data_IF_521851472957
#
_entry.id   IF_521851472957
#
_cell.length_a   1.000
_cell.length_b   1.000
_cell.length_c   1.000
_cell.angle_alpha   90.00
_cell.angle_beta   90.00
_cell.angle_gamma   90.00
#
_symmetry.space_group_name_H-M   'P 1'
#
loop_
_entity.id
_entity.type
_entity.pdbx_description
1 polymer ?
#
# COMPACT_ATOMS: atom_id res chain seq x y z
N UNK A 1 5.06 13.33 -29.41
CA UNK A 1 6.17 12.59 -30.03
C UNK A 1 5.17 11.19 -29.29
N UNK A 2 5.07 10.14 -30.31
CA UNK A 2 4.56 8.85 -29.61
C UNK A 2 6.07 8.15 -28.96
N UNK A 3 5.85 7.61 -27.99
CA UNK A 3 7.68 6.78 -27.47
C UNK A 3 7.22 5.58 -28.48
N UNK A 4 8.70 5.29 -28.62
CA UNK A 4 8.99 3.99 -29.74
C UNK A 4 8.98 3.02 -28.86
N UNK A 5 8.25 2.52 -28.84
CA UNK A 5 8.01 0.84 -28.01
C UNK A 5 8.99 0.34 -28.96
N UNK A 6 10.45 0.11 -28.32
CA UNK A 6 11.33 -0.66 -28.06
C UNK A 6 10.70 -2.35 -28.97
N UNK A 7 11.77 -2.99 -29.69
CA UNK A 7 11.50 -4.63 -30.51
C UNK A 7 11.19 -5.00 -29.47
N UNK A 8 12.49 -4.68 -27.72
CA UNK A 8 12.33 -5.67 -26.58
C UNK A 8 11.07 -5.70 -25.95
N UNK A 9 10.26 -4.63 -25.53
CA UNK A 9 9.18 -4.38 -25.34
C UNK A 9 7.89 -5.76 -26.11
N UNK A 10 8.05 -4.93 -27.60
CA UNK A 10 6.80 -6.02 -28.18
C UNK A 10 7.18 -7.02 -27.78
N UNK A 11 8.43 -8.31 -28.18
CA UNK A 11 9.02 -9.14 -27.86
C UNK A 11 8.58 -9.27 -26.80
N UNK A 12 8.70 -8.75 -25.50
CA UNK A 12 8.59 -9.05 -23.84
C UNK A 12 6.84 -9.44 -23.68
N UNK A 13 6.37 -8.59 -24.76
CA UNK A 13 4.56 -8.51 -24.44
C UNK A 13 3.91 -9.41 -24.99
N UNK A 14 4.32 -10.19 -26.69
CA UNK A 14 4.20 -10.93 -27.01
C UNK A 14 4.47 -12.45 -26.39
N UNK A 15 5.52 -12.38 -25.63
CA UNK A 15 6.21 -13.87 -25.24
C UNK A 15 5.41 -13.69 -23.46
N UNK A 16 4.84 -12.49 -23.20
CA UNK A 16 3.64 -12.65 -21.90
C UNK A 16 3.07 -13.35 -22.24
N UNK A 17 2.06 -12.39 -23.53
CA UNK A 17 0.45 -12.79 -23.91
C UNK A 17 0.60 -14.26 -24.81
N UNK A 18 1.55 -14.64 -25.34
CA UNK A 18 1.77 -16.37 -25.71
C UNK A 18 1.94 -17.57 -24.60
N UNK A 19 2.34 -16.95 -23.41
CA UNK A 19 3.25 -17.93 -22.45
C UNK A 19 1.65 -17.43 -21.25
N UNK A 20 0.92 -16.70 -21.16
CA UNK A 20 -0.52 -16.66 -20.80
C UNK A 20 -2.00 -17.46 -21.74
N UNK A 21 -1.42 -17.49 -23.02
CA UNK A 21 -2.63 -17.83 -24.09
C UNK A 21 -1.94 -19.91 -23.54
N UNK A 22 -0.68 -19.98 -23.65
CA UNK A 22 -0.50 -21.20 -23.63
C UNK A 22 -1.03 -22.19 -22.11
N UNK A 23 -0.75 -20.98 -21.18
CA UNK A 23 -1.02 -20.82 -19.87
C UNK A 23 -2.83 -22.02 -19.86
N UNK A 24 -3.14 -20.99 -20.31
CA UNK A 24 -4.91 -21.21 -20.22
C UNK A 24 -5.32 -22.37 -21.41
N UNK A 25 -4.36 -23.11 -22.51
CA UNK A 25 -4.96 -23.97 -23.14
C UNK A 25 -4.29 -25.61 -22.98
N UNK A 26 -2.85 -25.91 -22.42
CA UNK A 26 -2.20 -26.66 -22.67
C UNK A 26 -2.45 -27.04 -20.88
N UNK A 27 -2.80 -28.12 -21.02
CA UNK A 27 -2.82 -29.08 -19.95
C UNK A 27 -0.92 -29.42 -19.25
N UNK A 28 -0.61 -28.93 -18.12
CA UNK A 28 0.88 -29.31 -17.91
C UNK A 28 0.98 -29.13 -16.39
N UNK A 29 1.08 -30.33 -15.73
CA UNK A 29 1.70 -30.62 -14.14
C UNK A 29 0.46 -30.15 -13.74
N UNK A 30 -1.16 -30.35 -14.15
CA UNK A 30 -2.39 -30.12 -13.41
C UNK A 30 -2.35 -30.54 -11.91
N UNK A 31 -1.45 -31.63 -11.32
CA UNK A 31 -1.44 -31.82 -10.25
C UNK A 31 -1.02 -31.24 -8.73
N UNK A 32 -0.72 -29.77 -9.41
CA UNK A 32 -0.65 -28.48 -8.49
C UNK A 32 -1.50 -27.68 -8.55
N UNK A 33 -2.78 -28.04 -9.02
CA UNK A 33 -3.90 -27.14 -9.31
C UNK A 33 -4.72 -27.62 -7.84
N UNK A 34 -4.99 -26.65 -7.22
CA UNK A 34 -5.81 -26.99 -5.63
C UNK A 34 -7.16 -27.68 -6.22
N UNK A 35 -7.48 -28.58 -5.26
CA UNK A 35 -8.90 -29.84 -5.70
C UNK A 35 -9.63 -28.89 -4.89
N UNK A 36 -9.90 -27.87 -3.66
CA UNK A 36 -10.66 -27.35 -3.01
C UNK A 36 -10.57 -26.36 -1.99
N UNK A 37 -11.15 -25.68 -1.10
CA UNK A 37 -10.88 -24.93 -0.46
C UNK A 37 -11.32 -24.98 1.10
N UNK A 38 -10.01 -24.69 1.73
CA UNK A 38 -10.16 -24.52 3.35
C UNK A 38 -10.44 -23.11 3.31
N UNK A 39 -12.05 -22.54 3.88
CA UNK A 39 -12.37 -21.71 4.05
C UNK A 39 -11.18 -20.66 5.07
N UNK A 40 -11.23 -21.43 6.15
CA UNK A 40 -11.04 -20.75 7.82
C UNK A 40 -9.43 -21.65 8.14
N UNK A 41 -8.41 -20.42 8.46
CA UNK A 41 -7.23 -20.71 8.69
C UNK A 41 -7.09 -21.30 10.33
N UNK A 42 -7.99 -20.91 11.07
CA UNK A 42 -8.64 -21.23 12.37
C UNK A 42 -9.17 -22.45 12.18
N UNK A 43 -9.87 -22.93 11.65
CA UNK A 43 -10.24 -24.13 11.27
C UNK A 43 -9.31 -25.14 10.80
N UNK A 44 -8.59 -24.67 9.65
CA UNK A 44 -7.54 -25.41 9.48
C UNK A 44 -6.37 -26.01 10.40
N UNK A 45 -5.77 -25.14 11.26
CA UNK A 45 -4.97 -25.07 11.74
C UNK A 45 -5.67 -25.86 13.25
N UNK A 46 -6.86 -26.21 13.71
CA UNK A 46 -7.59 -26.79 14.54
C UNK A 46 -7.76 -28.48 13.56
N UNK A 47 -7.51 -28.85 13.01
CA UNK A 47 -7.58 -30.23 12.10
C UNK A 47 -5.78 -30.70 12.77
N UNK A 48 -5.96 -32.21 13.24
CA UNK A 48 -4.46 -32.18 14.04
C UNK A 48 -3.23 -32.56 12.47
N UNK A 49 -4.50 -33.17 11.27
CA UNK A 49 -3.37 -34.16 10.52
C UNK A 49 -2.72 -32.27 9.87
N UNK A 50 -3.12 -31.73 9.96
CA UNK A 50 -3.21 -30.31 8.91
C UNK A 50 -1.16 -30.19 9.24
N UNK A 51 -1.15 -30.09 10.61
CA UNK A 51 0.37 -29.72 10.33
C UNK A 51 0.11 -28.32 11.22
N UNK A 52 -0.97 -27.50 10.33
CA UNK A 52 -0.98 -25.79 11.18
C UNK A 52 -0.77 -25.19 12.26
N UNK A 53 -0.51 -24.09 12.03
CA UNK A 53 -0.85 -23.66 13.72
C UNK A 53 -1.20 -21.79 13.27
N UNK A 54 -1.94 -21.77 14.40
CA UNK A 54 -2.67 -19.88 13.91
C UNK A 54 -2.39 -19.02 15.54
N UNK A 55 -2.06 -18.30 15.35
CA UNK A 55 -1.99 -17.20 16.43
C UNK A 55 -3.50 -15.85 15.63
N UNK A 56 -3.85 -15.31 16.72
CA UNK A 56 -4.93 -14.29 16.45
C UNK A 56 -3.54 -13.48 17.35
N UNK A 57 -4.47 -12.42 16.84
CA UNK A 57 -2.86 -10.96 17.12
C UNK A 57 -3.46 -9.86 17.51
N UNK A 58 -4.58 -9.20 16.63
CA UNK A 58 -5.23 -8.34 16.49
C UNK A 58 -6.99 -8.73 16.38
N UNK A 59 -7.97 -8.53 17.86
CA UNK A 59 -9.00 -8.77 18.11
C UNK A 59 -10.15 -8.35 16.82
N UNK A 60 -11.14 -8.63 16.32
CA UNK A 60 -12.00 -7.59 15.41
C UNK A 60 -12.25 -6.62 16.39
N UNK A 61 -12.26 -5.96 15.60
CA UNK A 61 -13.09 -4.59 16.03
C UNK A 61 -13.85 -3.50 14.78
N UNK A 62 -14.76 -2.56 15.40
CA UNK A 62 -14.88 -1.70 14.36
C UNK A 62 -13.85 -0.30 14.14
N UNK A 63 -13.33 0.24 13.12
CA UNK A 63 -12.42 1.02 12.90
C UNK A 63 -13.47 2.20 12.38
N UNK A 64 -13.53 3.44 13.16
CA UNK A 64 -13.92 4.70 13.02
C UNK A 64 -13.12 5.77 12.23
N UNK A 65 -13.49 6.22 11.47
CA UNK A 65 -13.17 7.56 10.58
C UNK A 65 -13.56 8.97 10.88
N UNK A 66 -13.12 9.78 11.48
CA UNK A 66 -13.75 11.47 11.51
C UNK A 66 -13.69 12.17 9.79
N UNK A 67 -14.33 12.57 8.89
CA UNK A 67 -14.32 13.48 7.71
C UNK A 67 -14.59 14.93 8.46
N UNK A 68 -13.42 15.91 7.67
CA UNK A 68 -13.50 17.30 7.69
C UNK A 68 -15.05 17.41 6.55
N UNK A 69 -15.83 18.63 7.36
CA UNK A 69 -16.98 18.63 7.05
C UNK A 69 -16.55 19.02 5.58
N UNK A 70 -18.12 18.83 4.52
CA UNK A 70 -17.46 18.90 2.65
C UNK A 70 -16.88 18.01 2.40
N UNK A 71 -16.19 16.81 2.82
CA UNK A 71 -15.38 16.04 2.25
C UNK A 71 -15.89 15.10 1.84
N UNK A 72 -17.09 14.19 2.66
CA UNK A 72 -17.81 13.47 1.84
C UNK A 72 -18.58 13.93 0.85
N UNK A 73 -19.21 14.69 0.58
CA UNK A 73 -19.74 15.39 -0.55
C UNK A 73 -18.68 15.84 -1.53
N UNK A 74 -17.57 16.01 -1.45
CA UNK A 74 -16.55 16.31 -2.54
C UNK A 74 -15.75 15.08 -3.04
N UNK A 75 -15.95 14.05 -2.53
CA UNK A 75 -15.48 12.45 -3.08
C UNK A 75 -16.37 12.38 -4.65
N UNK A 76 -16.35 12.28 -5.58
CA UNK A 76 -17.34 11.42 -6.84
C UNK A 76 -17.48 9.96 -6.26
N UNK A 77 -18.25 9.51 -7.20
CA UNK A 77 -18.86 8.13 -7.24
C UNK A 77 -18.04 7.76 -8.54
N UNK A 78 -17.34 6.73 -8.39
CA UNK A 78 -17.04 5.84 -9.47
C UNK A 78 -17.61 4.81 -10.19
N UNK A 79 -17.48 4.58 -10.82
CA UNK A 79 -18.13 2.76 -11.71
C UNK A 79 -17.57 1.71 -10.34
N UNK A 80 -17.08 1.96 -9.93
CA UNK A 80 -16.33 0.39 -8.73
C UNK A 80 -17.13 1.08 -7.05
N UNK A 81 -17.72 -0.03 -6.22
CA UNK A 81 -17.78 0.21 -4.94
C UNK A 81 -16.32 0.06 -4.17
N UNK A 82 -15.44 -0.13 -5.21
CA UNK A 82 -13.78 0.04 -4.34
C UNK A 82 -13.30 1.50 -4.59
N UNK A 83 -14.04 2.35 -4.81
CA UNK A 83 -13.92 3.83 -4.98
C UNK A 83 -15.04 4.42 -4.50
N UNK A 84 -15.95 4.02 -4.10
CA UNK A 84 -16.84 4.70 -3.28
C UNK A 84 -16.27 5.53 -1.90
N UNK A 85 -17.87 6.67 -1.70
CA UNK A 85 -17.77 7.49 -1.13
C UNK A 85 -16.67 6.88 0.53
N UNK A 86 -16.21 7.41 1.49
CA UNK A 86 -15.36 7.23 2.50
C UNK A 86 -16.58 6.50 3.36
N UNK A 87 -16.42 5.81 4.39
CA UNK A 87 -17.23 5.15 5.55
C UNK A 87 -16.99 5.74 6.77
N UNK A 88 -17.72 6.00 7.83
CA UNK A 88 -17.59 6.88 8.55
C UNK A 88 -16.73 5.42 9.76
N UNK A 89 -17.88 4.71 9.46
CA UNK A 89 -17.41 3.34 10.34
C UNK A 89 -17.06 1.92 9.52
N UNK A 90 -15.98 1.01 9.88
CA UNK A 90 -15.66 -0.27 8.89
C UNK A 90 -15.89 -1.35 9.58
N UNK A 91 -16.48 -2.32 9.63
CA UNK A 91 -15.69 -3.53 10.74
C UNK A 91 -14.48 -3.81 9.62
N UNK A 92 -13.39 -4.15 10.38
CA UNK A 92 -11.98 -4.94 10.67
C UNK A 92 -12.10 -6.69 10.93
N UNK A 93 -11.92 -7.18 10.42
CA UNK A 93 -11.63 -8.41 10.76
C UNK A 93 -10.61 -8.67 11.70
N UNK A 94 -10.60 -9.92 12.64
CA UNK A 94 -9.19 -10.30 12.94
C UNK A 94 -8.19 -10.38 12.94
N UNK A 95 -7.25 -10.13 12.74
CA UNK A 95 -5.40 -10.19 12.50
C UNK A 95 -4.78 -11.24 13.01
N UNK A 96 -4.50 -11.98 12.24
CA UNK A 96 -3.78 -13.14 12.54
C UNK A 96 -2.34 -13.72 11.56
N UNK A 97 -1.75 -14.68 12.15
CA UNK A 97 -0.93 -15.44 11.34
C UNK A 97 -1.37 -16.63 11.30
N UNK A 98 -0.90 -17.38 10.32
CA UNK A 98 -0.93 -19.05 9.78
C UNK A 98 0.54 -19.25 9.45
N UNK A 99 0.88 -20.74 10.25
CA UNK A 99 1.76 -21.16 9.21
C UNK A 99 1.07 -22.21 9.12
N UNK A 100 1.80 -23.15 7.85
CA UNK A 100 1.37 -24.26 7.11
C UNK A 100 3.11 -25.25 6.51
N UNK A 101 2.56 -25.86 7.44
CA UNK A 101 3.96 -27.02 6.88
C UNK A 101 3.88 -27.00 5.54
N UNK A 102 4.85 -27.39 4.68
CA UNK A 102 4.68 -27.91 3.51
C UNK A 102 4.29 -26.60 2.54
N UNK A 103 3.69 -25.51 2.93
CA UNK A 103 2.37 -24.51 2.49
C UNK A 103 3.04 -24.18 1.15
N UNK A 104 2.53 -23.91 0.41
CA UNK A 104 2.86 -23.20 -1.22
C UNK A 104 1.90 -22.16 -1.62
N UNK A 105 3.00 -21.48 -2.24
CA UNK A 105 2.10 -20.24 -2.73
C UNK A 105 2.25 -19.87 -4.05
N UNK A 106 0.86 -19.41 -4.36
CA UNK A 106 1.27 -19.14 -6.23
C UNK A 106 0.88 -17.75 -6.60
N UNK A 107 1.73 -16.94 -7.34
CA UNK A 107 1.77 -15.61 -7.32
C UNK A 107 2.27 -15.12 -8.68
N UNK A 108 1.18 -15.35 -10.08
CA UNK A 108 1.73 -15.27 -11.25
C UNK A 108 0.75 -13.25 -12.01
N UNK A 109 0.57 -13.21 -11.38
CA UNK A 109 -0.24 -11.89 -11.59
C UNK A 109 -0.61 -10.39 -10.63
N UNK A 110 -0.81 -9.70 -10.83
CA UNK A 110 -0.96 -8.79 -9.71
C UNK A 110 -1.86 -9.00 -8.70
N UNK A 111 -3.19 -9.29 -9.78
CA UNK A 111 -4.85 -9.63 -9.02
C UNK A 111 -4.74 -10.31 -8.08
N UNK A 112 -4.10 -11.50 -8.01
CA UNK A 112 -4.36 -12.60 -7.16
C UNK A 112 -3.38 -12.96 -6.62
N UNK A 113 -3.27 -13.91 -5.25
CA UNK A 113 -2.23 -14.56 -4.58
C UNK A 113 -3.00 -16.03 -3.86
N UNK A 114 -2.77 -16.99 -4.11
CA UNK A 114 -3.16 -17.95 -3.65
C UNK A 114 -2.37 -18.74 -2.85
N UNK A 115 -2.61 -19.12 -1.85
CA UNK A 115 -2.18 -19.22 -0.67
C UNK A 115 -2.66 -21.11 -0.60
N UNK A 116 -1.61 -22.51 -0.26
CA UNK A 116 -1.97 -23.66 -1.12
C UNK A 116 -1.44 -24.35 0.51
N UNK A 117 -2.66 -25.15 1.38
CA UNK A 117 -1.94 -26.01 2.15
C UNK A 117 -1.23 -27.80 1.41
N UNK A 118 -0.36 -28.22 2.65
CA UNK A 118 -0.19 -29.46 2.17
C UNK A 118 -0.86 -30.77 1.19
N UNK A 119 -2.27 -30.66 1.76
CA UNK A 119 -3.18 -31.72 1.53
C UNK A 119 -3.76 -31.03 -0.21
N UNK A 120 -3.12 -29.89 -0.69
CA UNK A 120 -3.49 -29.09 -1.67
C UNK A 120 -5.12 -28.19 -2.24
N UNK A 121 -5.47 -28.23 -1.02
CA UNK A 121 -6.39 -27.01 -0.89
C UNK A 121 -5.77 -25.61 -0.95
N UNK A 122 -6.98 -24.62 -1.50
CA UNK A 122 -6.69 -23.33 -1.24
C UNK A 122 -6.91 -22.95 0.18
N UNK A 123 -6.57 -21.56 0.82
CA UNK A 123 -6.67 -21.24 2.40
C UNK A 123 -7.26 -19.67 1.82
N UNK A 124 -8.55 -19.65 2.18
CA UNK A 124 -9.75 -19.11 1.31
C UNK A 124 -9.16 -17.34 2.26
N UNK A 125 -8.88 -17.81 3.62
CA UNK A 125 -8.96 -16.51 4.28
C UNK A 125 -7.45 -15.54 4.35
N UNK A 126 -6.12 -16.07 3.83
CA UNK A 126 -5.44 -15.95 3.43
C UNK A 126 -5.29 -15.99 2.01
N UNK A 127 -6.14 -16.24 1.20
CA UNK A 127 -5.64 -15.59 -0.35
C UNK A 127 -6.50 -14.65 -0.59
N UNK A 128 -6.54 -14.31 -1.74
CA UNK A 128 -7.46 -13.15 -2.36
C UNK A 128 -7.41 -13.34 -3.81
N UNK A 129 -8.45 -12.94 -4.43
CA UNK A 129 -7.94 -12.13 -5.98
C UNK A 129 -9.16 -10.93 -5.98
N UNK A 130 -8.49 -10.15 -6.71
CA UNK A 130 -9.75 -8.57 -7.41
C UNK A 130 -10.10 -8.70 -8.98
N UNK A 131 -11.19 -8.58 -8.99
CA UNK A 131 -11.83 -8.48 -10.46
C UNK A 131 -10.69 -7.60 -10.89
N UNK A 132 -10.27 -7.64 -12.37
CA UNK A 132 -9.32 -7.02 -13.42
C UNK A 132 -10.71 -5.51 -13.58
N UNK A 133 -11.94 -5.47 -13.61
CA UNK A 133 -12.76 -4.57 -13.63
C UNK A 133 -12.81 -4.07 -12.45
N UNK A 134 -12.76 -2.74 -12.24
CA UNK A 134 -13.43 -2.62 -10.73
C UNK A 134 -12.48 -2.54 -8.83
N UNK A 135 -12.02 -4.03 -9.09
CA UNK A 135 -11.19 -4.05 -7.90
C UNK A 135 -11.92 -4.81 -6.64
N UNK A 136 -13.05 -5.56 -7.36
CA UNK A 136 -13.51 -5.82 -5.91
C UNK A 136 -13.11 -7.45 -5.87
N UNK A 137 -13.22 -7.30 -3.98
CA UNK A 137 -12.69 -8.89 -3.76
C UNK A 137 -13.71 -10.23 -4.36
N UNK A 138 -12.97 -11.15 -5.14
CA UNK A 138 -13.73 -12.15 -5.35
C UNK A 138 -13.41 -13.54 -4.43
N UNK A 139 -14.49 -14.35 -4.18
CA UNK A 139 -14.63 -15.60 -3.21
C UNK A 139 -13.71 -16.42 -2.94
N UNK A 140 -13.06 -17.19 -2.36
CA UNK A 140 -11.69 -18.01 -2.76
C UNK A 140 -12.16 -19.10 -3.44
N UNK A 141 -13.57 -19.49 -3.57
CA UNK A 141 -14.04 -20.41 -4.43
C UNK A 141 -13.74 -20.17 -6.11
N UNK A 142 -14.01 -18.85 -6.44
CA UNK A 142 -13.86 -18.13 -7.45
C UNK A 142 -12.39 -18.02 -8.15
N UNK A 143 -11.50 -18.36 -7.48
CA UNK A 143 -10.15 -17.82 -7.34
C UNK A 143 -9.48 -18.79 -8.80
N UNK A 144 -8.89 -18.21 -9.56
CA UNK A 144 -8.16 -18.11 -11.27
C UNK A 144 -7.48 -19.14 -10.83
N UNK A 145 -6.87 -19.63 -9.70
CA UNK A 145 -5.80 -20.72 -9.64
C UNK A 145 -6.93 -22.41 -10.34
N UNK A 146 -8.41 -22.54 -10.18
CA UNK A 146 -9.25 -23.63 -9.80
C UNK A 146 -9.04 -23.24 -11.34
N UNK A 147 -9.03 -22.38 -12.38
CA UNK A 147 -8.99 -22.40 -13.64
C UNK A 147 -8.03 -22.42 -14.79
N UNK A 148 -6.95 -22.60 -13.55
CA UNK A 148 -5.16 -22.50 -14.44
C UNK A 148 -4.84 -23.98 -14.92
N UNK A 149 -4.79 -24.04 -15.97
CA UNK A 149 -3.71 -25.34 -16.55
C UNK A 149 -2.81 -25.90 -16.99
N UNK A 150 -1.65 -25.11 -16.63
CA UNK A 150 -0.65 -25.43 -17.01
C UNK A 150 -0.01 -24.47 -15.21
N UNK A 151 0.65 -25.26 -14.49
CA UNK A 151 1.73 -25.08 -13.81
C UNK A 151 3.42 -25.41 -14.25
N UNK A 152 4.07 -24.67 -13.63
CA UNK A 152 5.77 -24.70 -13.17
C UNK A 152 5.57 -25.62 -12.04
N UNK A 153 6.21 -26.54 -11.60
CA UNK A 153 6.80 -27.00 -10.52
C UNK A 153 7.11 -25.99 -9.66
N UNK A 154 6.84 -26.05 -7.99
CA UNK A 154 6.91 -25.25 -7.45
C UNK A 154 8.63 -25.23 -7.12
N UNK A 155 9.08 -24.27 -7.31
CA UNK A 155 10.33 -24.14 -6.57
C UNK A 155 10.62 -24.36 -4.72
N UNK A 156 11.27 -25.56 -4.35
CA UNK A 156 11.50 -25.47 -3.16
C UNK A 156 12.47 -24.55 -2.16
N UNK A 157 11.81 -24.35 -1.03
CA UNK A 157 12.46 -23.39 0.18
C UNK A 157 12.98 -23.94 1.18
N UNK A 158 13.48 -24.37 0.84
CA UNK A 158 14.42 -24.87 2.91
C UNK A 158 14.32 -24.02 3.98
N UNK A 159 13.47 -24.11 4.64
CA UNK A 159 13.93 -23.08 5.83
C UNK A 159 11.67 -22.61 5.66
N UNK A 160 11.68 -21.55 6.32
CA UNK A 160 10.56 -20.94 6.82
C UNK A 160 10.62 -19.20 6.17
N UNK A 161 9.65 -19.23 5.26
CA UNK A 161 9.23 -18.08 4.53
C UNK A 161 8.05 -17.11 5.05
N UNK A 162 8.58 -15.75 4.79
CA UNK A 162 7.06 -14.85 5.34
C UNK A 162 6.68 -14.45 3.91
N UNK A 163 5.58 -14.43 3.56
CA UNK A 163 4.61 -13.19 2.44
C UNK A 163 4.64 -12.30 2.89
N UNK A 164 5.26 -11.37 2.12
CA UNK A 164 4.62 -10.39 2.78
C UNK A 164 3.41 -9.61 1.31
N UNK A 165 3.59 -10.24 0.61
CA UNK A 165 2.54 -9.83 -0.61
C UNK A 165 0.99 -9.51 -0.24
N UNK A 166 0.89 -8.47 -0.34
CA UNK A 166 -0.75 -7.97 -0.56
C UNK A 166 -1.21 -7.66 -1.69
N UNK A 167 -1.11 -7.73 -3.31
CA UNK A 167 -1.39 -7.87 -4.06
C UNK A 167 -1.71 -6.16 -4.19
N UNK A 168 -2.18 -6.00 -5.73
CA UNK A 168 -3.28 -5.02 -6.11
C UNK A 168 -2.22 -3.91 -6.43
N UNK A 169 -2.05 -2.65 -5.39
CA UNK A 169 -1.33 -1.96 -5.74
C UNK A 169 0.52 -2.28 -5.43
N UNK A 170 0.52 -2.99 -4.35
CA UNK A 170 1.48 -3.49 -3.77
C UNK A 170 2.29 -3.90 -5.04
N UNK A 171 1.87 -5.14 -5.89
CA UNK A 171 2.27 -5.96 -6.63
C UNK A 171 2.01 -4.80 -8.17
N UNK A 172 2.18 -3.83 -7.97
CA UNK A 172 2.24 -3.07 -9.04
C UNK A 172 3.59 -1.81 -8.84
N UNK A 173 4.47 -1.77 -7.28
CA UNK A 173 4.75 -1.29 -7.38
C UNK A 173 4.95 -0.23 -6.56
N UNK A 174 3.48 -0.02 -6.03
CA UNK A 174 2.80 0.83 -5.55
C UNK A 174 3.99 1.42 -4.14
N UNK A 175 4.32 2.45 -3.66
CA UNK A 175 4.75 2.84 -2.28
C UNK A 175 3.76 3.23 -1.39
N UNK A 176 2.46 3.25 -1.68
CA UNK A 176 1.62 3.59 -0.30
C UNK A 176 0.76 2.35 0.44
N UNK A 177 0.84 1.39 -0.83
CA UNK A 177 0.48 0.33 -0.60
C UNK A 177 1.65 -0.91 -0.19
N UNK A 178 3.08 -0.43 -0.37
CA UNK A 178 4.02 -1.59 0.31
C UNK A 178 3.87 -1.05 1.75
N UNK A 179 3.81 0.64 2.19
CA UNK A 179 4.35 0.68 3.71
C UNK A 179 3.08 0.56 4.41
N UNK A 180 1.25 0.60 3.60
CA UNK A 180 0.15 0.27 4.27
C UNK A 180 -0.05 -1.27 4.22
N UNK A 181 0.16 -2.13 3.54
CA UNK A 181 -0.78 -3.32 3.24
C UNK A 181 0.63 -4.75 2.74
N UNK A 182 1.74 -4.54 3.04
CA UNK A 182 3.08 -5.56 2.42
C UNK A 182 3.99 -5.35 3.61
N UNK A 183 4.24 -4.46 4.48
CA UNK A 183 5.26 -3.90 5.53
C UNK A 183 4.81 -4.23 6.97
N UNK A 184 3.46 -4.13 7.14
CA UNK A 184 2.88 -3.85 8.75
C UNK A 184 2.66 -5.74 8.67
N UNK A 185 2.22 -6.67 7.70
CA UNK A 185 2.28 -7.79 7.75
C UNK A 185 3.68 -8.14 8.85
N UNK A 186 4.79 -7.85 9.04
CA UNK A 186 5.78 -8.01 9.93
C UNK A 186 5.29 -7.81 11.14
N UNK A 187 4.57 -6.58 12.02
CA UNK A 187 3.67 -6.50 13.38
C UNK A 187 3.27 -7.88 13.40
N UNK A 188 2.60 -8.39 12.99
CA UNK A 188 1.79 -9.43 13.04
C UNK A 188 2.57 -10.87 13.76
N UNK A 189 3.53 -10.60 12.42
CA UNK A 189 4.32 -12.03 12.72
C UNK A 189 5.16 -11.66 14.24
N UNK A 190 5.81 -10.14 14.41
CA UNK A 190 6.58 -9.86 15.59
C UNK A 190 5.37 -10.36 16.93
N UNK A 191 4.60 -9.60 17.08
CA UNK A 191 3.60 -9.98 18.05
C UNK A 191 3.26 -11.44 18.22
N UNK A 192 3.28 -12.74 17.21
CA UNK A 192 3.22 -13.52 17.39
C UNK A 192 4.31 -14.45 17.88
N UNK A 193 5.55 -14.07 18.23
CA UNK A 193 6.86 -14.56 18.10
C UNK A 193 7.65 -15.48 17.56
N UNK A 194 7.06 -15.05 16.00
CA UNK A 194 7.56 -15.75 15.32
C UNK A 194 8.90 -14.80 14.18
N UNK A 195 8.85 -14.05 14.20
CA UNK A 195 9.93 -13.23 13.00
C UNK A 195 11.08 -13.25 13.17
N UNK A 196 11.62 -14.29 14.40
CA UNK A 196 13.33 -14.55 14.57
C UNK A 196 13.55 -16.03 13.97
N UNK A 197 12.24 -16.91 13.81
CA UNK A 197 12.13 -18.01 13.06
C UNK A 197 11.98 -18.05 11.33
N UNK A 198 11.93 -16.50 10.81
CA UNK A 198 12.39 -16.61 9.66
C UNK A 198 13.07 -16.32 8.93
N UNK A 199 13.13 -17.14 7.77
CA UNK A 199 14.56 -17.59 7.14
C UNK A 199 14.75 -16.48 5.70
N UNK A 200 13.37 -16.26 5.28
CA UNK A 200 13.53 -15.65 3.83
C UNK A 200 12.05 -14.77 3.54
N UNK A 201 12.04 -13.33 3.18
CA UNK A 201 10.69 -13.06 3.23
C UNK A 201 10.41 -12.75 1.28
N UNK A 202 9.05 -12.85 1.16
CA UNK A 202 9.25 -12.78 -0.47
C UNK A 202 8.10 -11.59 -0.23
N UNK A 203 8.99 -11.21 -1.47
CA UNK A 203 8.48 -9.50 -1.51
C UNK A 203 7.95 -9.68 -3.48
N UNK A 204 7.66 -8.47 -3.96
CA UNK A 204 7.10 -8.35 -5.79
C UNK A 204 8.38 -7.96 -6.47
N UNK A 205 9.54 -7.30 -5.79
CA UNK A 205 10.48 -6.74 -6.19
C UNK A 205 11.45 -5.97 -5.36
N UNK A 206 12.87 -7.25 -4.71
CA UNK A 206 13.39 -6.88 -4.38
C UNK A 206 14.64 -6.03 -4.39
N UNK A 207 14.74 -5.58 -6.17
CA UNK A 207 15.45 -4.64 -6.00
C UNK A 207 14.89 -3.36 -6.46
N UNK A 208 13.79 -3.07 -5.91
CA UNK A 208 12.68 -1.92 -5.30
C UNK A 208 13.27 -1.01 -4.38
N UNK A 209 13.35 -0.14 -4.21
CA UNK A 209 14.90 0.79 -3.17
C UNK A 209 13.85 1.45 -2.24
N UNK A 210 12.71 1.13 -2.22
CA UNK A 210 11.75 1.58 -1.04
C UNK A 210 11.63 0.17 0.16
N UNK A 211 11.93 -1.09 -1.08
CA UNK A 211 11.35 -2.19 -0.51
C UNK A 211 12.83 -2.11 0.75
N UNK A 212 13.74 -2.31 -0.58
CA UNK A 212 15.00 -2.82 0.59
C UNK A 212 15.71 -1.36 1.48
N UNK A 213 15.27 -0.61 1.72
CA UNK A 213 15.50 0.55 2.04
C UNK A 213 14.85 0.19 3.63
N UNK A 214 14.06 0.28 3.45
CA UNK A 214 12.78 -0.14 4.83
C UNK A 214 12.90 -1.66 5.27
N UNK A 215 12.92 -2.47 4.61
CA UNK A 215 13.95 -3.94 5.11
C UNK A 215 15.00 -3.88 6.30
N UNK A 216 16.03 -3.05 4.94
CA UNK A 216 17.39 -3.23 5.46
C UNK A 216 17.30 -2.27 7.20
N UNK A 217 16.25 -1.43 7.28
CA UNK A 217 16.47 -0.07 8.62
C UNK A 217 15.60 -1.22 9.65
N UNK A 218 15.05 -2.31 9.26
CA UNK A 218 14.58 -3.35 10.43
C UNK A 218 15.36 -4.87 10.81
N UNK A 219 16.74 -4.50 9.93
CA UNK A 219 17.92 -5.28 10.17
C UNK A 219 17.37 -6.64 9.14
N UNK A 220 16.60 -6.79 8.13
CA UNK A 220 16.30 -7.68 7.08
C UNK A 220 16.92 -7.38 5.73
N UNK A 221 18.01 -8.42 5.40
CA UNK A 221 19.37 -8.17 5.02
C UNK A 221 18.66 -8.72 3.56
N UNK A 222 19.44 -8.23 1.89
CA UNK A 222 19.12 -8.87 0.98
C UNK A 222 18.72 -10.07 0.81
N UNK A 223 20.03 -10.69 1.23
CA UNK A 223 19.87 -12.03 1.00
C UNK A 223 19.25 -13.19 1.91
N UNK A 224 17.86 -12.33 2.80
CA UNK A 224 16.65 -13.07 3.08
C UNK A 224 15.70 -12.73 2.22
N UNK A 225 15.74 -11.82 1.03
CA UNK A 225 14.50 -11.62 0.35
C UNK A 225 14.88 -12.56 -0.74
N UNK A 226 13.44 -13.37 -1.39
CA UNK A 226 13.07 -13.81 -2.00
C UNK A 226 12.14 -13.10 -2.84
N UNK A 227 12.13 -12.99 -4.72
CA UNK A 227 11.44 -12.49 -5.65
C UNK A 227 10.64 -13.35 -6.19
N UNK A 228 8.95 -12.79 -6.06
CA UNK A 228 8.26 -13.05 -6.98
C UNK A 228 8.21 -13.39 -8.05
N UNK A 229 9.54 -12.85 -8.89
CA UNK A 229 9.34 -12.71 -10.40
C UNK A 229 10.23 -14.63 -10.56
N UNK A 230 11.41 -14.88 -9.53
CA UNK A 230 11.39 -16.54 -9.74
C UNK A 230 11.14 -17.21 -8.75
N UNK A 231 10.08 -16.69 -7.98
CA UNK A 231 9.60 -17.51 -6.90
C UNK A 231 7.50 -17.97 -7.00
N UNK A 232 7.20 -17.55 -8.64
CA UNK A 232 5.60 -17.08 -8.69
C UNK A 232 5.12 -18.44 -8.15
N UNK A 233 5.77 -19.41 -8.16
CA UNK A 233 5.20 -20.71 -7.54
C UNK A 233 5.88 -21.15 -6.31
N UNK A 234 6.28 -21.28 -5.57
CA UNK A 234 7.12 -21.94 -4.42
C UNK A 234 6.33 -22.65 -3.49
N UNK A 235 7.28 -23.55 -3.01
CA UNK A 235 6.88 -24.22 -1.47
C UNK A 235 7.92 -24.08 -0.54
N UNK A 236 7.34 -23.76 0.55
CA UNK A 236 8.77 -23.86 1.33
C UNK A 236 8.44 -25.17 2.55
N UNK A 237 9.43 -25.37 3.06
CA UNK A 237 9.13 -26.24 4.93
C UNK A 237 8.23 -25.63 5.44
N UNK A 238 8.25 -24.48 6.29
CA UNK A 238 7.20 -23.58 6.26
C UNK A 238 6.88 -22.37 5.70
N UNK A 239 5.81 -22.29 5.63
CA UNK A 239 5.17 -20.95 4.88
C UNK A 239 4.36 -20.30 5.95
N UNK A 240 4.68 -18.46 6.42
CA UNK A 240 3.98 -17.86 7.37
C UNK A 240 3.44 -17.30 6.47
N UNK A 241 1.86 -16.87 6.51
CA UNK A 241 1.46 -15.97 5.99
C UNK A 241 0.42 -15.18 7.28
N UNK A 242 -0.20 -13.87 6.62
CA UNK A 242 -1.20 -13.55 7.46
C UNK A 242 -2.60 -12.92 6.64
N UNK A 243 -3.39 -12.52 7.45
CA UNK A 243 -4.71 -12.04 7.06
C UNK A 243 -4.28 -10.69 6.51
N UNK A 244 -5.30 -10.03 5.22
CA UNK A 244 -4.76 -8.71 4.76
C UNK A 244 -4.77 -7.80 5.48
N UNK A 245 -3.94 -6.89 5.96
CA UNK A 245 -4.34 -5.92 6.78
C UNK A 245 -5.43 -4.99 7.22
N UNK A 246 -6.13 -4.57 5.79
CA UNK A 246 -6.98 -3.77 6.22
C UNK A 246 -8.12 -4.65 6.30
N UNK A 247 -8.42 -5.93 5.67
CA UNK A 247 -9.07 -6.88 5.82
C UNK A 247 -9.62 -6.77 4.25
N UNK A 248 -11.10 -6.75 4.30
CA UNK A 248 -12.03 -6.55 2.93
C UNK A 248 -12.26 -4.88 2.74
N UNK A 249 -11.73 -3.91 3.71
CA UNK A 249 -11.70 -2.44 4.06
C UNK A 249 -10.91 -1.51 3.34
N UNK A 250 -11.42 -0.20 3.62
CA UNK A 250 -10.02 0.56 3.48
C UNK A 250 -9.75 1.08 4.66
N UNK A 251 -10.19 1.45 5.41
CA UNK A 251 -9.38 2.12 6.93
C UNK A 251 -8.36 1.21 7.10
N UNK A 252 -7.54 2.36 7.37
CA UNK A 252 -6.25 1.45 7.65
C UNK A 252 -6.30 1.39 9.39
N UNK A 253 -5.97 -0.02 9.84
CA UNK A 253 -5.99 -0.13 11.28
C UNK A 253 -4.93 0.43 12.08
N UNK A 254 -5.65 1.01 13.50
CA UNK A 254 -4.74 1.68 14.34
C UNK A 254 -3.52 1.16 14.65
N UNK A 255 -3.55 -0.03 14.70
CA UNK A 255 -1.84 -0.69 14.72
C UNK A 255 -0.56 -0.45 13.68
N UNK A 256 -1.21 -0.48 12.43
CA UNK A 256 -0.20 0.19 11.22
C UNK A 256 0.58 1.42 11.67
N UNK A 257 -0.59 2.70 12.05
CA UNK A 257 0.28 3.83 12.00
C UNK A 257 1.47 3.42 13.14
N UNK A 258 1.28 2.96 14.13
CA UNK A 258 1.57 2.73 15.50
C UNK A 258 3.20 1.86 15.50
N UNK A 259 2.83 0.57 14.91
CA UNK A 259 3.93 -0.14 14.28
C UNK A 259 4.73 0.48 13.86
N UNK A 260 4.63 1.34 12.43
CA UNK A 260 5.41 1.94 11.55
C UNK A 260 6.28 3.21 12.02
N UNK A 261 5.46 4.07 13.00
CA UNK A 261 6.07 4.70 14.22
C UNK A 261 7.05 4.19 14.90
N UNK A 262 6.93 2.89 15.77
CA UNK A 262 7.69 2.66 16.55
C UNK A 262 9.27 2.14 15.80
N UNK A 263 8.63 1.30 14.65
CA UNK A 263 9.57 1.22 13.31
C UNK A 263 10.67 2.05 13.03
N UNK A 264 10.37 3.02 12.80
CA UNK A 264 11.33 4.03 12.16
C UNK A 264 11.48 5.44 13.09
N UNK A 265 10.66 5.67 14.07
CA UNK A 265 11.02 6.66 14.79
C UNK A 265 11.72 6.86 15.96
N UNK A 266 13.04 7.18 15.61
CA UNK A 266 14.11 7.03 16.52
C UNK A 266 13.93 7.72 18.25
N UNK A 267 14.51 7.05 18.98
CA UNK A 267 14.40 7.22 20.30
C UNK A 267 15.83 7.90 20.99
N UNK A 268 16.34 9.09 20.95
CA UNK A 268 15.80 10.37 21.24
C UNK A 268 15.67 10.43 19.17
N UNK A 269 14.61 11.25 19.06
CA UNK A 269 14.92 11.80 17.26
C UNK A 269 16.26 12.06 16.77
N UNK A 270 16.68 11.72 15.71
CA UNK A 270 17.88 12.46 14.89
C UNK A 270 17.52 13.85 14.18
N UNK A 271 18.49 14.40 14.53
CA UNK A 271 18.46 15.97 14.55
C UNK A 271 17.90 16.19 13.04
N UNK A 272 16.78 17.46 12.78
CA UNK A 272 16.30 17.64 11.58
C UNK A 272 17.00 18.19 10.58
N UNK A 273 17.12 17.42 9.67
CA UNK A 273 17.87 17.93 7.82
C UNK A 273 17.17 18.71 7.51
N UNK A 274 15.61 18.53 7.51
CA UNK A 274 15.09 19.57 6.68
C UNK A 274 14.35 20.48 7.07
N UNK A 275 14.17 21.74 6.26
CA UNK A 275 12.95 22.75 6.72
C UNK A 275 11.63 22.02 7.36
N UNK A 276 11.10 22.75 8.60
CA UNK A 276 9.78 22.17 9.11
C UNK A 276 8.96 22.59 8.57
N UNK A 277 8.88 23.14 7.57
CA UNK A 277 7.53 23.81 6.74
C UNK A 277 7.47 23.11 5.54
N UNK A 278 6.81 22.18 4.84
CA UNK A 278 7.42 21.36 3.58
C UNK A 278 6.33 21.42 2.57
N UNK A 279 6.47 21.81 0.98
CA UNK A 279 5.88 21.49 0.34
C UNK A 279 6.27 19.98 -0.59
N UNK A 280 5.58 19.38 -0.74
CA UNK A 280 5.99 17.96 -1.17
C UNK A 280 5.47 18.32 -3.05
N UNK A 281 6.18 18.43 -3.62
CA UNK A 281 6.45 18.13 -5.00
C UNK A 281 5.94 16.88 -6.02
N UNK A 282 5.14 16.96 -6.78
CA UNK A 282 5.06 15.60 -7.49
C UNK A 282 5.63 16.02 -9.35
N UNK A 283 6.65 16.59 -9.51
CA UNK A 283 6.70 17.81 -10.84
C UNK A 283 7.33 16.01 -11.27
N UNK A 284 7.67 15.42 -10.70
CA UNK A 284 8.60 13.84 -11.31
C UNK A 284 7.44 13.27 -11.47
N UNK A 285 6.52 13.15 -11.43
CA UNK A 285 5.39 11.88 -11.35
C UNK A 285 4.52 12.10 -12.53
N UNK A 286 3.93 11.04 -13.04
CA UNK A 286 3.52 10.92 -14.40
C UNK A 286 1.81 11.34 -14.34
N UNK A 287 1.49 11.70 -13.37
CA UNK A 287 0.07 12.19 -12.89
C UNK A 287 -0.32 13.16 -11.72
N UNK A 288 -1.51 13.68 -11.63
CA UNK A 288 -1.74 14.52 -10.48
C UNK A 288 -0.51 15.68 -10.37
N UNK A 289 0.01 16.30 -11.07
CA UNK A 289 0.92 17.26 -11.07
C UNK A 289 0.32 18.89 -11.13
N UNK A 290 0.92 19.55 -10.79
CA UNK A 290 0.83 20.86 -10.97
C UNK A 290 1.35 21.49 -11.97
N UNK A 291 0.32 21.98 -13.02
CA UNK A 291 0.10 22.89 -13.79
C UNK A 291 0.82 24.34 -13.48
N UNK A 292 0.86 24.61 -12.84
CA UNK A 292 1.13 25.96 -12.06
C UNK A 292 2.05 26.36 -11.29
N UNK A 293 2.91 25.08 -10.92
CA UNK A 293 3.60 24.99 -9.70
C UNK A 293 4.49 25.74 -9.56
N UNK A 294 5.38 26.30 -9.91
CA UNK A 294 6.34 27.72 -9.62
C UNK A 294 5.24 28.76 -9.52
N UNK A 295 4.14 29.11 -9.72
CA UNK A 295 3.00 29.88 -8.77
C UNK A 295 2.31 29.63 -7.66
N UNK A 296 2.30 28.18 -7.02
CA UNK A 296 2.33 27.76 -6.02
C UNK A 296 3.68 27.59 -5.45
N UNK A 297 4.83 27.67 -5.97
CA UNK A 297 5.86 27.86 -4.81
C UNK A 297 6.32 29.25 -4.52
N UNK A 298 5.87 29.83 -5.21
CA UNK A 298 6.16 31.56 -5.32
C UNK A 298 4.98 32.65 -3.71
N UNK A 299 3.96 31.50 -3.74
CA UNK A 299 2.78 31.71 -2.24
C UNK A 299 3.34 31.10 -1.29
N UNK A 300 3.76 29.70 -1.59
CA UNK A 300 4.45 29.24 -0.64
C UNK A 300 5.03 29.37 0.38
N UNK A 301 6.52 30.16 -0.39
CA UNK A 301 7.72 30.64 0.56
C UNK A 301 7.38 32.02 0.78
N UNK A 302 6.33 32.72 0.97
CA UNK A 302 6.21 33.78 1.60
C UNK A 302 5.49 33.44 2.96
N UNK A 303 5.40 32.02 3.15
CA UNK A 303 4.84 31.18 4.47
C UNK A 303 5.95 30.28 5.07
N UNK A 304 7.64 30.46 4.38
CA UNK A 304 8.78 29.74 4.50
C UNK A 304 8.53 28.23 4.55
N UNK A 305 7.95 27.99 3.64
CA UNK A 305 7.48 26.15 3.00
C UNK A 305 8.80 26.31 1.93
N UNK A 306 9.21 24.81 2.16
CA UNK A 306 10.48 24.76 1.00
C UNK A 306 9.77 23.56 0.59
N UNK A 307 10.33 23.44 -0.66
CA UNK A 307 9.83 22.33 -2.36
C UNK A 307 10.85 20.93 -1.71
N UNK A 308 10.18 19.38 -1.67
CA UNK A 308 11.19 18.36 -1.88
C UNK A 308 10.14 17.61 -2.85
N UNK A 309 10.76 16.84 -3.58
CA UNK A 309 10.48 15.78 -4.80
C UNK A 309 11.19 14.47 -3.58
N UNK A 310 10.13 13.74 -3.56
CA UNK A 310 10.54 12.70 -2.80
C UNK A 310 11.12 11.68 -3.27
N UNK A 311 11.06 11.68 -5.01
CA UNK A 311 11.68 10.18 -5.53
C UNK A 311 13.33 10.55 -5.23
N UNK A 312 13.68 11.78 -5.27
CA UNK A 312 14.74 12.26 -4.64
C UNK A 312 15.44 11.74 -3.35
N UNK A 313 14.77 11.27 -2.40
CA UNK A 313 15.27 11.19 -1.17
C UNK A 313 14.69 9.20 -0.81
N UNK A 314 16.09 9.30 -0.29
CA UNK A 314 16.10 7.74 0.46
C UNK A 314 15.03 7.71 1.28
N UNK A 315 14.53 6.68 2.11
CA UNK A 315 13.49 6.32 3.08
C UNK A 315 13.52 6.87 4.18
N UNK A 316 14.78 6.99 5.13
CA UNK A 316 15.65 7.12 6.29
C UNK A 316 15.09 9.13 5.86
N UNK A 317 15.52 9.52 4.60
CA UNK A 317 15.27 10.81 4.89
C UNK A 317 14.13 11.29 4.43
N UNK A 318 13.00 10.25 3.71
CA UNK A 318 11.58 10.83 4.01
C UNK A 318 11.03 10.14 5.47
N UNK A 319 11.38 9.55 6.08
CA UNK A 319 11.37 9.62 7.55
C UNK A 319 11.81 11.01 8.32
N UNK A 320 13.29 11.33 8.29
CA UNK A 320 13.18 12.72 9.13
C UNK A 320 12.84 13.75 8.18
N UNK A 321 12.11 13.95 6.86
CA UNK A 321 11.53 14.77 6.42
C UNK A 321 10.06 14.94 7.34
N UNK A 322 9.24 14.12 7.71
CA UNK A 322 8.24 14.10 7.79
C UNK A 322 8.03 13.99 9.19
N UNK A 323 8.75 13.04 10.00
CA UNK A 323 8.96 13.31 11.45
C UNK A 323 9.33 14.89 12.10
N UNK A 324 10.24 15.90 11.10
CA UNK A 324 10.02 16.74 11.96
C UNK A 324 9.18 18.09 11.23
N UNK A 325 8.33 17.88 10.77
CA UNK A 325 7.30 18.93 10.12
C UNK A 325 6.44 19.67 10.50
N UNK A 326 6.54 20.85 10.92
CA UNK A 326 5.51 21.42 11.48
C UNK A 326 4.71 22.22 10.54
N UNK A 327 4.56 21.60 9.19
CA UNK A 327 3.09 21.89 8.48
C UNK A 327 3.48 20.88 7.26
N UNK A 328 3.02 20.68 6.73
CA UNK A 328 2.51 19.83 5.41
C UNK A 328 1.54 20.41 4.44
N UNK A 329 1.97 20.76 3.02
CA UNK A 329 1.35 20.79 1.62
C UNK A 329 1.90 19.63 1.02
N UNK A 330 1.03 18.82 0.08
CA UNK A 330 1.38 18.04 -1.16
C UNK A 330 0.07 17.92 -2.08
N UNK A 331 0.28 17.63 -2.90
CA UNK A 331 -0.97 16.92 -3.96
C UNK A 331 -1.11 15.44 -3.73
N UNK A 332 -1.99 14.96 -3.28
CA UNK A 332 -2.53 13.94 -3.74
C UNK A 332 -1.83 12.51 -4.54
N UNK A 333 -1.55 11.58 -3.53
CA UNK A 333 -1.05 10.06 -3.99
C UNK A 333 0.08 9.31 -2.88
N UNK A 334 0.63 8.45 -3.50
CA UNK A 334 1.13 7.52 -3.00
C UNK A 334 2.02 7.63 -1.93
N UNK A 335 3.35 9.32 -2.33
CA UNK A 335 4.03 9.62 -1.09
C UNK A 335 3.54 10.33 0.23
N UNK A 336 2.00 10.74 0.22
CA UNK A 336 1.23 11.08 1.30
C UNK A 336 1.14 9.43 2.44
N UNK A 337 1.53 8.31 2.05
CA UNK A 337 2.01 7.10 3.11
C UNK A 337 2.60 7.57 4.28
N UNK A 338 4.00 8.89 3.25
CA UNK A 338 4.63 9.17 4.45
C UNK A 338 3.77 10.20 5.99
N UNK A 339 2.69 10.65 5.65
CA UNK A 339 2.50 11.50 6.52
C UNK A 339 2.24 10.71 8.01
N UNK A 340 2.08 9.16 8.28
CA UNK A 340 2.20 8.51 9.25
C UNK A 340 3.55 8.86 10.21
N UNK A 341 4.52 9.61 9.75
CA UNK A 341 5.81 9.88 10.52
C UNK A 341 5.58 11.10 10.82
N UNK A 342 4.67 11.93 10.55
CA UNK A 342 4.88 13.13 11.30
C UNK A 342 4.44 13.30 12.68
N UNK A 343 4.62 14.21 13.01
CA UNK A 343 4.30 14.34 14.89
C UNK A 343 2.60 14.68 14.66
N UNK A 344 1.87 13.99 16.22
CA UNK A 344 0.20 14.44 15.71
C UNK A 344 0.05 16.03 15.88
N UNK A 345 -0.82 16.71 15.92
CA UNK A 345 -0.92 17.76 15.28
C UNK A 345 -0.49 18.75 14.53
N UNK A 346 -0.05 18.06 13.70
CA UNK A 346 0.85 18.68 12.24
C UNK A 346 -0.29 18.98 11.25
N UNK A 347 -0.55 20.11 10.86
CA UNK A 347 -1.52 20.82 9.88
C UNK A 347 -1.01 19.92 8.37
N UNK A 348 -1.80 19.80 7.70
CA UNK A 348 -1.46 19.31 6.25
C UNK A 348 -2.82 19.96 5.76
N UNK A 349 -2.36 20.21 4.51
CA UNK A 349 -3.15 20.99 3.41
C UNK A 349 -2.84 20.08 1.83
N UNK A 350 -4.07 18.99 1.87
CA UNK A 350 -3.44 18.50 0.86
C UNK A 350 -4.54 19.11 -0.93
N UNK A 351 -3.68 18.88 -1.85
CA UNK A 351 -4.24 19.40 -3.32
C UNK A 351 -4.76 17.87 -4.06
N UNK A 352 -6.17 18.12 -4.43
CA UNK A 352 -7.10 17.55 -4.90
C UNK A 352 -7.30 18.06 -6.48
N UNK A 353 -7.63 17.38 -7.73
CA UNK A 353 -8.05 17.77 -8.85
C UNK A 353 -9.86 17.43 -8.14
N UNK A 354 -10.86 18.95 -8.30
CA UNK A 354 -11.70 18.80 -8.05
C UNK A 354 -12.98 18.29 -8.69
N UNK A 355 -12.14 17.19 -9.73
CA UNK A 355 -13.44 16.06 -9.99
C UNK A 355 -12.23 14.62 -9.54
N UNK A 356 -11.27 14.40 -8.90
CA UNK A 356 -10.95 13.52 -8.13
C UNK A 356 -10.21 13.96 -6.72
N UNK A 357 -11.67 13.38 -5.85
CA UNK A 357 -10.78 13.52 -4.67
C UNK A 357 -10.97 12.30 -3.79
N UNK A 358 -10.00 11.50 -3.23
CA UNK A 358 -9.57 10.68 -2.70
C UNK A 358 -9.44 10.46 -1.19
N UNK A 359 -9.84 9.46 -0.38
CA UNK A 359 -10.18 10.09 1.04
C UNK A 359 -8.69 8.85 1.57
N UNK A 360 -7.66 8.36 1.03
CA UNK A 360 -6.86 7.53 1.13
C UNK A 360 -5.94 8.21 2.31
N UNK A 361 -5.62 9.61 1.82
CA UNK A 361 -4.32 10.11 2.62
C UNK A 361 -5.36 11.08 3.92
N UNK A 362 -6.58 11.02 3.95
CA UNK A 362 -7.56 11.44 4.93
C UNK A 362 -7.70 10.05 6.17
N UNK A 363 -7.68 9.11 6.10
CA UNK A 363 -7.72 7.88 6.83
C UNK A 363 -6.20 7.63 7.64
N UNK A 364 -4.83 8.07 6.93
CA UNK A 364 -3.83 8.00 7.31
C UNK A 364 -3.25 9.35 7.73
N UNK A 365 -4.01 10.40 7.80
CA UNK A 365 -4.03 11.27 8.76
C UNK A 365 -4.53 11.36 9.81
N UNK A 366 -6.31 10.87 9.93
CA UNK A 366 -6.27 10.47 11.03
C UNK A 366 -5.81 9.55 11.52
N UNK A 367 -5.52 8.61 11.08
CA UNK A 367 -4.52 7.58 12.41
C UNK A 367 -3.49 7.92 12.39
N UNK A 368 -3.04 9.08 11.90
CA UNK A 368 -1.85 9.89 12.68
C UNK A 368 -1.65 10.98 13.76
N UNK A 369 -2.98 11.53 13.27
CA UNK A 369 -3.95 12.54 14.58
C UNK A 369 -3.51 13.73 13.82
N UNK A 370 -3.20 13.67 12.24
CA UNK A 370 -3.19 15.11 11.93
C UNK A 370 -4.47 15.91 11.58
N UNK A 371 -3.99 17.39 11.49
CA UNK A 371 -5.62 18.16 11.48
C UNK A 371 -5.18 18.61 9.98
N UNK A 372 -5.98 17.98 9.29
CA UNK A 372 -6.61 17.40 7.99
C UNK A 372 -7.07 18.55 7.29
N UNK A 373 -6.42 19.57 6.23
CA UNK A 373 -7.33 20.15 5.41
C UNK A 373 -7.53 19.81 3.69
N UNK A 374 -8.10 20.18 2.84
CA UNK A 374 -7.87 19.71 1.57
C UNK A 374 -7.72 21.20 0.74
N UNK A 375 -7.69 21.06 -0.05
CA UNK A 375 -7.66 22.50 -1.16
C UNK A 375 -8.32 21.68 -2.95
N UNK A 376 -9.44 22.22 -3.49
CA UNK A 376 -9.29 21.21 -5.02
C UNK A 376 -8.93 22.33 -6.20
N UNK A 377 -8.19 22.00 -6.47
CA UNK A 377 -7.63 21.94 -7.97
C UNK A 377 -8.37 22.16 -9.70
N UNK A 378 -8.44 23.18 -10.50
CA UNK A 378 -8.85 22.88 -11.49
C UNK A 378 -8.59 21.73 -12.42
N UNK A 379 -8.97 20.73 -12.97
CA UNK A 379 -8.35 19.53 -13.42
C UNK A 379 -7.62 19.85 -14.86
N UNK A 380 -6.58 19.06 -15.25
CA UNK A 380 -6.12 19.27 -16.98
C UNK A 380 -7.31 19.11 -17.75
N UNK A 381 -8.53 18.18 -18.06
CA UNK A 381 -8.95 18.11 -18.62
C UNK A 381 -10.64 17.98 -17.68
N UNK A 382 -11.91 18.01 -18.63
CA UNK A 382 -12.99 17.65 -17.95
C UNK A 382 -13.10 16.28 -17.02
N UNK A 383 -13.87 16.45 -16.16
CA UNK A 383 -14.52 15.30 -15.61
C UNK A 383 -14.35 14.04 -16.24
N UNK A 384 -13.77 12.82 -15.57
CA UNK A 384 -14.23 11.59 -16.02
C UNK A 384 -15.06 10.79 -15.03
N UNK A 385 -16.41 10.22 -16.24
CA UNK A 385 -17.19 9.26 -14.81
C UNK A 385 -16.09 7.64 -14.64
N UNK A 386 -14.77 7.35 -15.45
CA UNK A 386 -13.77 6.14 -14.86
C UNK A 386 -13.13 6.66 -13.86
N UNK A 387 -12.92 6.23 -12.60
CA UNK A 387 -12.08 6.48 -11.70
C UNK A 387 -10.38 6.48 -12.14
N UNK A 388 -9.98 5.26 -13.46
CA UNK A 388 -8.75 5.29 -13.75
C UNK A 388 -8.73 6.27 -14.64
N UNK A 389 -9.28 7.18 -15.49
CA UNK A 389 -9.00 8.26 -16.28
C UNK A 389 -9.15 9.61 -15.50
N UNK A 390 -9.81 9.73 -14.60
CA UNK A 390 -9.62 10.70 -13.00
C UNK A 390 -8.73 10.69 -12.18
N UNK A 391 -7.87 9.89 -12.12
CA UNK A 391 -6.83 10.16 -10.99
C UNK A 391 -5.51 10.39 -12.27
N UNK A 392 -5.85 10.55 -13.78
CA UNK A 392 -4.54 10.87 -14.44
C UNK A 392 -4.78 12.20 -14.66
N UNK A 393 -5.39 13.00 -13.97
CA UNK A 393 -5.89 14.58 -14.31
C UNK A 393 -4.74 15.17 -13.55
N UNK A 394 -3.64 16.32 -13.82
CA UNK A 394 -3.28 17.30 -13.69
C UNK A 394 -3.77 18.17 -13.00
N UNK A 395 -3.45 19.08 -12.28
CA UNK A 395 -4.49 20.22 -11.72
C UNK A 395 -3.84 21.79 -11.52
N UNK A 396 -4.20 22.62 -11.47
CA UNK A 396 -3.98 23.88 -11.90
C UNK A 396 -4.36 24.82 -10.05
N UNK A 397 -4.00 24.95 -9.32
CA UNK A 397 -4.34 25.65 -7.55
C UNK A 397 -4.59 27.19 -8.69
N UNK A 398 -5.36 27.44 -7.56
CA UNK A 398 -5.33 29.44 -7.83
C UNK A 398 -4.38 29.61 -6.49
N UNK A 399 -3.21 30.79 -6.70
CA UNK A 399 -2.80 31.34 -5.79
C UNK A 399 -3.18 31.85 -4.70
N UNK A 400 -4.33 32.49 -4.95
CA UNK A 400 -5.27 33.60 -4.23
C UNK A 400 -5.66 32.74 -3.03
N UNK A 401 -6.65 31.80 -3.64
CA UNK A 401 -7.11 30.26 -2.46
C UNK A 401 -6.11 29.60 -1.71
N UNK A 402 -5.21 29.23 -2.27
CA UNK A 402 -4.12 28.88 -1.56
C UNK A 402 -3.97 30.11 -0.52
N UNK A 403 -3.08 31.12 -0.93
CA UNK A 403 -2.64 32.17 0.22
C UNK A 403 -3.67 32.05 1.54
N UNK A 404 -5.31 31.77 0.88
CA UNK A 404 -5.85 32.12 1.93
C UNK A 404 -6.03 30.79 2.90
N UNK A 405 -5.88 29.70 2.20
CA UNK A 405 -6.25 28.32 2.72
C UNK A 405 -5.01 28.27 4.01
N UNK A 406 -3.85 28.74 3.29
CA UNK A 406 -2.37 28.31 3.99
C UNK A 406 -2.17 29.59 5.19
N UNK A 407 -3.20 30.68 5.24
CA UNK A 407 -3.12 31.52 5.82
C UNK A 407 -3.74 31.24 7.40
N UNK A 408 -5.07 30.22 7.38
CA UNK A 408 -5.56 30.01 8.09
C UNK A 408 -5.02 28.09 8.45
N UNK A 409 -3.55 27.48 7.92
CA UNK A 409 -3.25 26.58 8.30
C UNK A 409 -2.39 26.98 9.29
N UNK A 410 -1.51 27.82 9.15
CA UNK A 410 -0.60 28.44 10.25
C UNK A 410 -0.92 28.92 11.48
N UNK A 411 -0.28 28.10 13.03
CA UNK A 411 -1.43 29.11 14.20
C UNK A 411 -0.49 30.03 14.37
N UNK A 412 -1.49 31.45 14.20
CA UNK A 412 -0.92 32.84 14.53
C UNK A 412 0.12 32.75 15.16
N UNK A 413 1.47 33.15 15.11
CA UNK A 413 2.19 33.27 16.27
C UNK A 413 1.82 33.95 17.33
N UNK A 414 1.97 33.15 18.95
CA UNK A 414 1.93 33.89 19.92
C UNK A 414 2.44 35.50 19.89
N UNK A 415 1.42 36.41 20.19
CA UNK A 415 2.30 37.56 20.40
C UNK A 415 3.84 37.46 21.08
N UNK A 416 4.77 37.82 20.59
CA UNK A 416 6.19 37.55 21.62
C UNK A 416 5.51 38.86 22.73
N UNK A 417 5.24 38.72 23.63
CA UNK A 417 5.22 39.81 25.22
C UNK A 417 6.57 40.24 24.86
N UNK A 418 6.69 41.57 24.61
CA UNK A 418 7.38 42.83 24.64
C UNK A 418 7.85 42.98 26.41
N UNK A 419 8.64 42.29 27.17
CA UNK A 419 9.38 42.61 28.52
C UNK A 419 10.25 43.55 27.89
#
# INVERSE_FOLDING_TARGET
>A
MLPELSISDLLNRVQRRAGRVLRELLPYQEQYRPTGVHASSRELAARPASGANYWSVVPAHTSHLVLPEGFAEAVPVYESEAHSKPRAEEYMPEAFVLALPHGRLYADNWDSVAIISADNQLVGDVSFQHTRQGWAMLGPAQNNIFSQRYFQEPVPVAGTVLSLLAGGGAAMGNYYHWLIDSLPRLHLVCEAGLLAEVDYFLVYDKYCSFVRESLLALGIRPEQLIDVATHRHLRAERLLVTTPVRGNGRHSPYWVSQFLRAAYLAVPPAAPRFAPRVFISRRDATMRRLLNEPAVEAVLREFDFQTYVLSDLCFADKVNLFSHAEALIGTVGAGMANLMFAAPGTPLLEFHPSTFVEPESVDTAYRAGLVYHWLTGRPSTPASAHHSAARQLDLWIDPVELRTAVSGLLPVPARQGVC
#
